data_IF_456080865756
#
_entry.id   IF_456080865756
#
_cell.length_a   1.000
_cell.length_b   1.000
_cell.length_c   1.000
_cell.angle_alpha   90.00
_cell.angle_beta   90.00
_cell.angle_gamma   90.00
#
_symmetry.space_group_name_H-M   'P 1'
#
loop_
_entity.id
_entity.type
_entity.pdbx_description
1 polymer ?
#
# COMPACT_ATOMS: atom_id res chain seq x y z
N UNK A 1 15.84 -14.87 53.69
CA UNK A 1 15.07 -14.72 52.25
C UNK A 1 13.62 -15.16 52.65
N UNK A 2 12.85 -13.98 52.47
CA UNK A 2 11.17 -14.06 52.58
C UNK A 2 10.61 -15.13 51.76
N UNK A 3 9.71 -16.49 52.47
CA UNK A 3 9.16 -17.71 52.32
C UNK A 3 7.95 -16.37 50.85
N UNK A 4 7.50 -15.87 51.51
CA UNK A 4 6.45 -15.07 51.03
C UNK A 4 6.46 -14.18 49.78
N UNK A 5 7.92 -13.59 49.85
CA UNK A 5 8.48 -13.21 48.23
C UNK A 5 8.31 -14.07 47.37
N UNK A 6 9.04 -14.92 47.79
CA UNK A 6 9.49 -16.05 46.51
C UNK A 6 7.95 -16.69 45.76
N UNK A 7 6.48 -17.04 47.03
CA UNK A 7 5.46 -17.48 46.90
C UNK A 7 4.65 -16.66 45.66
N UNK A 8 4.72 -14.91 46.09
CA UNK A 8 4.31 -13.92 44.89
C UNK A 8 5.26 -13.65 44.01
N UNK A 9 6.37 -14.25 43.72
CA UNK A 9 7.31 -14.09 42.48
C UNK A 9 6.80 -15.03 41.84
N UNK A 10 6.74 -16.28 42.09
CA UNK A 10 6.12 -17.47 41.38
C UNK A 10 4.76 -17.88 41.00
N UNK A 11 3.75 -17.11 41.34
CA UNK A 11 2.67 -16.35 41.16
C UNK A 11 1.80 -15.27 39.92
N UNK A 12 2.93 -14.48 40.18
CA UNK A 12 2.67 -13.17 39.16
C UNK A 12 3.85 -13.26 37.74
N UNK A 13 4.98 -14.04 37.87
CA UNK A 13 5.87 -14.32 37.13
C UNK A 13 5.15 -14.96 35.31
N UNK A 14 4.12 -15.67 35.57
CA UNK A 14 3.69 -16.52 34.60
C UNK A 14 2.51 -15.20 34.11
N UNK A 15 1.79 -14.45 35.05
CA UNK A 15 0.98 -13.55 34.54
C UNK A 15 1.43 -12.76 33.37
N UNK A 16 3.09 -12.09 33.87
CA UNK A 16 3.41 -11.37 33.33
C UNK A 16 3.72 -11.17 32.08
N UNK A 17 4.31 -12.92 32.07
CA UNK A 17 4.61 -13.21 30.46
C UNK A 17 3.73 -13.63 29.89
N UNK A 18 2.29 -13.99 30.32
CA UNK A 18 1.32 -14.12 29.64
C UNK A 18 0.58 -12.76 28.83
N UNK A 19 0.64 -11.64 29.83
CA UNK A 19 0.55 -10.62 29.40
C UNK A 19 1.17 -9.66 28.22
N UNK A 20 2.61 -10.08 28.49
CA UNK A 20 3.62 -9.81 28.03
C UNK A 20 3.75 -10.16 26.13
N UNK A 21 3.33 -11.28 25.97
CA UNK A 21 3.12 -12.22 24.65
C UNK A 21 1.85 -11.69 24.15
N UNK A 22 0.69 -11.71 25.15
CA UNK A 22 -0.22 -11.17 24.78
C UNK A 22 -0.20 -9.95 23.80
N UNK A 23 0.58 -8.92 24.53
CA UNK A 23 0.66 -7.40 23.99
C UNK A 23 1.66 -7.76 22.55
N UNK A 24 2.70 -8.65 22.31
CA UNK A 24 3.22 -8.77 21.47
C UNK A 24 2.25 -9.32 20.22
N UNK A 25 1.87 -10.09 20.37
CA UNK A 25 0.67 -11.06 19.20
C UNK A 25 -0.46 -9.75 19.13
N UNK A 26 -0.67 -9.01 19.71
CA UNK A 26 -1.64 -7.98 19.61
C UNK A 26 -1.05 -6.93 18.46
N UNK A 27 -0.04 -6.58 19.15
CA UNK A 27 1.06 -5.68 18.35
C UNK A 27 0.67 -6.18 16.79
N UNK A 28 1.37 -7.88 16.78
CA UNK A 28 1.75 -7.94 15.69
C UNK A 28 0.77 -8.35 14.57
N UNK A 29 -0.69 -8.98 15.08
CA UNK A 29 -1.18 -9.71 14.09
C UNK A 29 -2.84 -8.16 14.17
N UNK A 30 -3.07 -8.10 15.41
CA UNK A 30 -4.23 -6.81 15.73
C UNK A 30 -4.21 -5.87 14.66
N UNK A 31 -2.95 -5.41 15.02
CA UNK A 31 -3.13 -3.78 14.00
C UNK A 31 -2.72 -4.16 12.79
N UNK A 32 -2.53 -4.78 12.27
CA UNK A 32 -2.01 -4.81 10.71
C UNK A 32 -3.21 -5.20 9.99
N UNK A 33 -4.17 -5.97 10.52
CA UNK A 33 -5.48 -6.27 10.25
C UNK A 33 -6.81 -5.27 10.13
N UNK A 34 -6.38 -4.24 11.56
CA UNK A 34 -7.33 -3.71 11.23
C UNK A 34 -7.04 -2.13 10.50
N UNK A 35 -5.46 -2.16 10.33
CA UNK A 35 -5.10 -1.01 9.30
C UNK A 35 -5.64 -1.39 7.98
N UNK A 36 -5.34 -2.88 7.37
CA UNK A 36 -5.93 -3.17 5.98
C UNK A 36 -7.47 -3.11 5.98
N UNK A 37 -8.18 -3.04 7.07
CA UNK A 37 -9.73 -3.50 6.70
C UNK A 37 -9.99 -1.87 6.94
N UNK A 38 -9.69 -1.04 7.30
CA UNK A 38 -10.03 0.16 7.25
C UNK A 38 -9.61 0.89 6.01
N UNK A 39 -8.73 0.74 5.72
CA UNK A 39 -8.11 1.91 4.21
C UNK A 39 -7.86 0.66 2.91
N UNK A 40 -8.12 -0.41 3.30
CA UNK A 40 -8.22 -1.25 1.92
C UNK A 40 -9.06 -0.41 0.59
N UNK A 41 -10.44 -0.10 1.00
CA UNK A 41 -11.15 0.74 -0.32
C UNK A 41 -10.33 1.69 -0.89
N UNK A 42 -9.50 2.91 -0.30
CA UNK A 42 -9.13 3.86 -0.12
C UNK A 42 -7.85 3.31 -0.71
N UNK A 43 -7.44 2.55 -0.88
CA UNK A 43 -5.69 1.79 -1.43
C UNK A 43 -6.07 1.56 -2.77
N UNK A 44 -6.96 0.73 -2.96
CA UNK A 44 -7.23 0.29 -4.23
C UNK A 44 -8.13 0.83 -5.08
N UNK A 45 -9.09 2.07 -4.52
CA UNK A 45 -9.16 3.42 -5.35
C UNK A 45 -7.52 4.22 -5.48
N UNK A 46 -7.11 4.44 -4.50
CA UNK A 46 -5.87 4.96 -5.03
C UNK A 46 -4.61 4.42 -6.54
N UNK A 47 -4.89 3.36 -5.82
CA UNK A 47 -3.74 2.06 -6.99
C UNK A 47 -4.34 1.92 -8.28
N UNK A 48 -5.86 1.94 -8.52
CA UNK A 48 -6.34 2.55 -9.87
C UNK A 48 -6.23 3.64 -10.51
N UNK A 49 -6.27 4.34 -9.36
CA UNK A 49 -6.18 5.99 -10.33
C UNK A 49 -4.97 6.44 -10.75
N UNK A 50 -3.97 5.36 -9.64
CA UNK A 50 -2.35 6.21 -10.35
C UNK A 50 -2.10 5.14 -11.43
N UNK A 51 -2.40 3.60 -11.45
CA UNK A 51 -2.49 3.03 -12.71
C UNK A 51 -2.72 4.14 -14.44
N UNK A 52 -4.09 4.37 -13.96
CA UNK A 52 -4.35 4.57 -14.82
C UNK A 52 -4.05 6.53 -15.62
N UNK A 53 -3.61 6.69 -14.47
CA UNK A 53 -3.31 7.90 -14.81
C UNK A 53 -1.43 7.96 -15.35
N UNK A 54 -0.51 6.64 -14.84
CA UNK A 54 0.33 6.58 -15.54
C UNK A 54 0.46 5.89 -16.82
N UNK A 55 -0.85 5.21 -17.27
CA UNK A 55 -0.93 5.10 -18.71
C UNK A 55 -1.34 6.24 -19.14
N UNK A 56 -1.96 7.22 -19.35
CA UNK A 56 -2.51 8.40 -20.05
C UNK A 56 -1.41 8.70 -20.25
N UNK A 57 -0.30 9.08 -19.40
CA UNK A 57 0.88 10.04 -19.40
C UNK A 57 1.77 9.07 -20.28
N UNK A 58 1.73 7.75 -20.16
CA UNK A 58 2.56 6.97 -20.88
C UNK A 58 2.15 7.18 -22.89
N UNK A 59 0.94 7.14 -22.65
CA UNK A 59 0.36 6.87 -23.82
C UNK A 59 0.51 8.32 -24.69
N UNK A 60 0.44 9.65 -24.09
CA UNK A 60 0.70 10.66 -24.70
C UNK A 60 2.54 10.94 -24.66
N UNK A 61 2.83 10.40 -24.29
CA UNK A 61 4.32 10.45 -24.57
C UNK A 61 4.69 9.91 -25.70
N UNK A 62 4.33 9.03 -26.16
CA UNK A 62 4.54 8.05 -27.23
C UNK A 62 3.66 9.05 -28.82
N UNK A 63 3.11 9.93 -28.64
CA UNK A 63 2.59 10.81 -29.30
C UNK A 63 4.13 11.83 -30.38
N UNK A 64 3.97 11.82 -31.47
CA UNK A 64 5.40 12.05 -31.93
C UNK A 64 4.62 13.74 -32.38
N UNK A 65 3.58 14.40 -32.28
CA UNK A 65 3.62 14.83 -32.92
C UNK A 65 3.55 16.34 -32.16
N UNK A 66 3.91 17.91 -32.30
CA UNK A 66 4.38 18.53 -31.12
C UNK A 66 3.19 19.70 -31.86
N UNK A 67 1.62 19.26 -31.36
CA UNK A 67 0.82 20.53 -31.64
C UNK A 67 0.18 20.68 -30.18
N UNK A 68 0.08 22.51 -29.91
CA UNK A 68 -0.38 23.08 -28.71
C UNK A 68 -1.23 22.21 -27.62
N UNK A 69 -2.49 21.53 -28.68
CA UNK A 69 -3.14 20.86 -27.79
C UNK A 69 -2.76 19.51 -27.27
N UNK A 70 -1.95 19.09 -27.86
CA UNK A 70 -1.18 17.60 -27.14
C UNK A 70 0.09 18.36 -25.60
N UNK A 71 0.83 19.37 -26.03
CA UNK A 71 1.94 19.48 -24.92
C UNK A 71 0.97 20.11 -23.71
N UNK A 72 -1.17 20.90 -23.94
CA UNK A 72 -1.82 20.93 -22.81
C UNK A 72 -2.01 19.14 -22.52
N UNK A 73 -2.06 18.61 -23.40
CA UNK A 73 -2.60 17.30 -22.86
C UNK A 73 -1.46 16.53 -22.10
N UNK A 74 -0.32 16.67 -22.27
CA UNK A 74 0.91 16.15 -21.71
C UNK A 74 0.71 16.81 -20.20
N UNK A 75 1.05 17.99 -20.18
CA UNK A 75 0.65 19.08 -18.94
C UNK A 75 -0.56 18.68 -17.93
N UNK A 76 -1.10 18.29 -18.65
CA UNK A 76 -2.54 17.32 -17.62
C UNK A 76 -2.33 15.93 -16.74
N UNK A 77 -1.68 15.12 -18.10
CA UNK A 77 -1.19 14.07 -17.71
C UNK A 77 0.03 14.02 -16.61
N UNK A 78 1.05 14.98 -16.75
CA UNK A 78 1.82 14.90 -15.79
C UNK A 78 1.35 15.85 -14.07
N UNK A 79 0.57 16.45 -14.16
CA UNK A 79 -0.26 16.94 -12.92
C UNK A 79 -1.10 15.97 -12.54
N UNK A 80 -1.73 15.13 -13.45
CA UNK A 80 -2.58 13.73 -12.88
C UNK A 80 -2.10 12.86 -11.99
N UNK A 81 -0.82 12.85 -12.51
CA UNK A 81 0.33 11.90 -11.80
C UNK A 81 0.74 12.07 -10.23
N UNK A 82 0.02 13.12 -9.85
CA UNK A 82 -0.28 13.52 -8.50
C UNK A 82 -0.43 12.42 -7.46
N UNK A 83 -2.03 12.25 -8.20
CA UNK A 83 -2.25 11.09 -7.46
C UNK A 83 -1.78 9.43 -6.65
N UNK A 84 -0.16 9.49 -7.79
CA UNK A 84 0.66 8.06 -7.43
C UNK A 84 1.15 9.04 -6.06
N UNK A 85 1.30 9.72 -5.81
CA UNK A 85 1.98 9.87 -4.79
C UNK A 85 1.01 9.85 -3.32
N UNK A 86 -0.17 9.96 -3.54
CA UNK A 86 -1.10 9.76 -2.48
C UNK A 86 -0.84 8.33 -2.13
N UNK A 87 -1.05 7.84 -3.15
CA UNK A 87 -1.16 6.41 -3.19
C UNK A 87 0.09 5.85 -2.47
N UNK A 88 1.44 5.80 -2.86
CA UNK A 88 2.61 5.73 -2.28
C UNK A 88 2.85 6.17 -0.50
N UNK A 89 2.39 7.05 -0.56
CA UNK A 89 1.97 7.79 1.23
C UNK A 89 1.12 6.64 1.97
N UNK A 90 0.19 6.70 1.27
CA UNK A 90 -0.47 5.48 2.00
C UNK A 90 -0.16 4.60 1.95
N UNK A 91 0.71 3.63 0.78
CA UNK A 91 1.43 2.23 1.34
C UNK A 91 2.42 1.94 2.10
N UNK A 92 3.09 3.33 2.09
CA UNK A 92 4.02 3.38 3.17
C UNK A 92 3.58 3.48 4.74
N UNK A 93 2.16 4.03 4.84
CA UNK A 93 1.48 4.10 6.27
C UNK A 93 1.24 2.92 6.59
N UNK A 94 0.89 2.31 5.57
CA UNK A 94 0.25 0.41 6.01
C UNK A 94 1.00 -0.58 5.74
N UNK A 95 2.54 -0.64 5.66
CA UNK A 95 3.89 -1.33 5.96
C UNK A 95 4.11 -0.61 7.42
N UNK A 96 4.13 0.75 7.68
CA UNK A 96 4.36 0.86 8.89
C UNK A 96 3.23 0.58 9.89
N UNK A 97 2.31 0.11 9.77
CA UNK A 97 1.16 -0.58 10.02
C UNK A 97 1.10 -1.92 10.41
N UNK A 98 2.44 -2.72 9.73
CA UNK A 98 2.41 -3.90 9.47
C UNK A 98 2.15 -4.67 8.62
N UNK A 99 1.08 -4.20 7.67
CA UNK A 99 0.37 -5.18 6.93
C UNK A 99 1.82 -5.28 5.90
N UNK A 100 1.65 -6.48 5.16
CA UNK A 100 2.41 -6.63 4.42
C UNK A 100 2.91 -6.07 3.28
N UNK A 101 3.97 -5.79 2.54
CA UNK A 101 4.04 -5.91 0.82
C UNK A 101 3.09 -6.93 0.25
N UNK A 102 3.27 -8.28 0.27
CA UNK A 102 2.45 -9.47 -0.72
C UNK A 102 1.17 -9.20 0.04
N UNK A 103 0.53 -8.81 0.88
CA UNK A 103 -0.76 -8.16 1.06
C UNK A 103 -1.26 -7.10 0.01
N UNK A 104 -0.59 -6.10 0.04
CA UNK A 104 -0.82 -4.84 -0.21
C UNK A 104 -0.99 -4.85 -1.99
N UNK A 105 0.04 -5.84 -2.39
CA UNK A 105 0.49 -6.12 -3.80
C UNK A 105 -0.93 -6.77 -4.04
N UNK A 106 -1.57 -7.78 -3.63
CA UNK A 106 -2.83 -8.71 -4.01
C UNK A 106 -4.07 -7.68 -3.70
N UNK A 107 -3.87 -6.44 -2.81
CA UNK A 107 -5.22 -5.82 -2.64
C UNK A 107 -4.89 -4.68 -4.19
N UNK A 108 -3.73 -4.55 -4.91
CA UNK A 108 -3.67 -3.63 -5.98
C UNK A 108 -4.21 -4.35 -7.39
N UNK A 109 -3.61 -5.72 -7.19
CA UNK A 109 -4.28 -6.66 -7.99
C UNK A 109 -5.37 -6.76 -8.33
N UNK A 110 -6.56 -7.26 -7.06
CA UNK A 110 -7.80 -7.60 -6.85
C UNK A 110 -8.31 -5.71 -7.95
N UNK A 111 -8.22 -5.17 -7.72
CA UNK A 111 -8.76 -4.20 -8.14
C UNK A 111 -8.53 -4.25 -9.46
N UNK A 112 -6.98 -4.33 -9.84
CA UNK A 112 -6.77 -3.95 -11.37
C UNK A 112 -7.62 -4.90 -12.50
N UNK A 113 -7.42 -6.50 -11.81
CA UNK A 113 -7.99 -7.16 -12.30
C UNK A 113 -9.54 -7.37 -12.63
N UNK A 114 -10.53 -6.80 -11.49
CA UNK A 114 -12.07 -6.41 -11.98
C UNK A 114 -12.23 -5.43 -12.96
N UNK A 115 -11.25 -4.36 -12.85
CA UNK A 115 -11.46 -3.21 -13.91
C UNK A 115 -10.85 -4.08 -15.59
N UNK A 116 -10.34 -4.77 -15.69
CA UNK A 116 -10.00 -5.65 -17.14
C UNK A 116 -9.22 -5.16 -17.40
N UNK A 117 -7.94 -4.63 -16.99
CA UNK A 117 -6.79 -3.99 -16.99
C UNK A 117 -5.78 -5.31 -17.76
N UNK A 118 -5.40 -5.41 -18.65
CA UNK A 118 -4.45 -7.00 -19.01
C UNK A 118 -3.09 -6.36 -18.19
N UNK A 119 -2.69 -7.65 -18.07
CA UNK A 119 -0.78 -7.95 -17.84
C UNK A 119 -0.58 -6.51 -18.43
N UNK A 120 -0.28 -7.18 -19.91
CA UNK A 120 0.55 -6.17 -20.36
C UNK A 120 0.06 -4.53 -20.67
N UNK A 121 -0.78 -4.37 -20.20
CA UNK A 121 -1.20 -2.80 -19.79
C UNK A 121 -0.66 -2.37 -19.04
N UNK A 122 -1.04 -3.43 -17.66
CA UNK A 122 0.04 -2.88 -16.61
C UNK A 122 1.47 -2.45 -16.60
N UNK A 123 2.23 -3.68 -17.30
CA UNK A 123 3.70 -3.39 -17.68
C UNK A 123 3.88 -2.01 -18.42
N UNK A 124 3.27 -1.93 -19.38
CA UNK A 124 3.84 -1.04 -20.39
C UNK A 124 3.73 0.48 -19.41
N UNK A 125 2.70 0.75 -18.70
CA UNK A 125 3.14 2.19 -17.90
C UNK A 125 4.33 2.42 -17.40
N UNK A 126 4.95 0.95 -17.16
CA UNK A 126 6.16 0.74 -16.03
C UNK A 126 7.06 0.58 -16.77
N UNK A 127 7.37 0.68 -18.03
CA UNK A 127 8.69 0.30 -18.95
C UNK A 127 9.45 1.70 -18.95
N UNK A 128 10.68 1.29 -18.41
CA UNK A 128 12.11 2.31 -18.32
C UNK A 128 12.58 2.15 -19.48
N UNK A 129 12.31 1.44 -20.54
CA UNK A 129 13.12 1.49 -22.04
C UNK A 129 12.39 2.64 -23.02
N UNK A 130 11.45 3.31 -22.23
CA UNK A 130 11.07 4.09 -23.73
C UNK A 130 11.32 5.76 -23.02
N UNK A 131 12.06 5.98 -21.73
CA UNK A 131 12.18 7.56 -21.25
C UNK A 131 13.84 7.61 -21.95
#
# INVERSE_FOLDING_TARGET
MNRTIYRNIRLWAPVILVIGLGFIVFHDYARPLIAEYSHSGEYKRLALECDLAMHEEAALRELIENDQQTERLRLSADVGMIVCHDYDILRKKLLIQGVSEDRLAMLGLEVLEVEQITVQQMVDAHRMDRF
#
